data_IF_569391962964
#
_entry.id   IF_569391962964
#
_cell.length_a   1.000
_cell.length_b   1.000
_cell.length_c   1.000
_cell.angle_alpha   90.00
_cell.angle_beta   90.00
_cell.angle_gamma   90.00
#
_symmetry.space_group_name_H-M   'P 1'
#
loop_
_entity.id
_entity.type
_entity.pdbx_description
1 polymer ?
#
# COMPACT_ATOMS: atom_id res chain seq x y z
N UNK A 1 20.81 -21.68 80.25
CA UNK A 1 19.40 -22.27 79.35
C UNK A 1 19.70 -21.99 78.07
N UNK A 2 20.20 -22.18 76.86
CA UNK A 2 20.35 -21.71 75.74
C UNK A 2 19.55 -22.34 74.76
N UNK A 3 18.81 -21.27 74.15
CA UNK A 3 17.68 -21.75 73.20
C UNK A 3 18.17 -21.60 72.04
N UNK A 4 18.29 -22.78 71.19
CA UNK A 4 18.64 -22.76 69.84
C UNK A 4 17.46 -22.24 69.00
N UNK A 5 17.53 -20.67 68.18
CA UNK A 5 16.40 -20.83 67.07
C UNK A 5 17.01 -21.19 66.14
N UNK A 6 16.33 -22.34 65.68
CA UNK A 6 16.55 -23.11 64.60
C UNK A 6 16.49 -22.17 62.83
N UNK A 7 17.25 -22.32 62.22
CA UNK A 7 17.89 -21.69 60.64
C UNK A 7 16.54 -21.99 59.42
N UNK A 8 15.17 -22.71 60.12
CA UNK A 8 14.65 -23.11 59.08
C UNK A 8 13.36 -22.00 59.08
N UNK A 9 13.13 -21.01 59.74
CA UNK A 9 11.96 -20.02 59.73
C UNK A 9 12.31 -18.44 58.70
N UNK A 10 13.68 -18.42 58.37
CA UNK A 10 13.90 -17.23 57.42
C UNK A 10 14.17 -17.49 56.35
N UNK A 11 13.55 -18.52 55.94
CA UNK A 11 13.59 -18.82 54.27
C UNK A 11 12.28 -18.87 53.54
N UNK A 12 10.74 -18.50 54.24
CA UNK A 12 9.73 -18.33 54.02
C UNK A 12 9.26 -17.08 53.80
N UNK A 13 9.82 -16.01 53.98
CA UNK A 13 9.36 -14.67 54.07
C UNK A 13 9.87 -13.82 52.52
N UNK A 14 10.86 -14.46 51.65
CA UNK A 14 11.40 -13.88 50.51
C UNK A 14 10.65 -14.23 49.07
N UNK A 15 9.65 -15.04 49.34
CA UNK A 15 9.01 -16.17 48.43
C UNK A 15 7.62 -15.32 47.81
N UNK A 16 7.24 -14.23 48.40
CA UNK A 16 5.90 -13.23 47.82
C UNK A 16 6.06 -11.72 47.37
N UNK A 17 6.72 -11.60 46.48
CA UNK A 17 6.60 -10.00 45.57
C UNK A 17 7.43 -10.54 43.95
N UNK A 18 6.90 -11.86 43.66
CA UNK A 18 7.00 -12.14 42.22
C UNK A 18 6.17 -11.39 41.59
N UNK A 19 5.76 -9.82 41.25
CA UNK A 19 4.69 -9.65 40.67
C UNK A 19 4.76 -10.41 39.46
N UNK A 20 4.17 -10.94 38.63
CA UNK A 20 4.12 -11.40 37.05
C UNK A 20 4.36 -10.15 36.38
N UNK A 21 5.97 -10.00 36.26
CA UNK A 21 5.82 -9.40 34.87
C UNK A 21 4.84 -10.17 33.65
N UNK A 22 3.98 -8.74 33.73
CA UNK A 22 3.16 -9.15 32.30
C UNK A 22 3.71 -9.05 31.06
N UNK A 23 5.02 -10.04 31.12
CA UNK A 23 5.14 -9.88 29.37
C UNK A 23 3.90 -10.41 28.42
N UNK A 24 2.70 -9.28 28.43
CA UNK A 24 2.28 -9.20 27.42
C UNK A 24 3.28 -9.30 26.11
N UNK A 25 3.62 -10.17 25.77
CA UNK A 25 4.15 -10.63 24.62
C UNK A 25 3.28 -9.77 23.41
N UNK A 26 4.27 -8.44 23.43
CA UNK A 26 3.71 -6.70 22.34
C UNK A 26 3.57 -7.87 20.90
N UNK A 27 2.41 -8.39 20.50
CA UNK A 27 1.84 -9.64 19.23
C UNK A 27 2.15 -8.25 18.36
N UNK A 28 3.66 -8.53 17.68
CA UNK A 28 3.98 -7.66 16.21
C UNK A 28 2.85 -7.25 15.96
N UNK A 29 1.88 -6.74 15.70
CA UNK A 29 0.86 -6.66 14.76
C UNK A 29 0.95 -6.36 13.53
N UNK A 30 0.58 -7.36 12.58
CA UNK A 30 0.95 -7.33 11.40
C UNK A 30 0.23 -6.02 10.99
N UNK A 31 1.28 -5.58 9.85
CA UNK A 31 1.07 -4.42 9.05
C UNK A 31 -0.32 -4.90 8.34
N UNK A 32 -1.24 -3.52 7.74
CA UNK A 32 -2.17 -3.64 7.46
C UNK A 32 -2.49 -4.35 5.68
N UNK A 33 -3.78 -4.21 5.73
CA UNK A 33 -3.77 -4.73 4.46
C UNK A 33 -3.95 -3.45 2.74
N UNK A 34 -3.31 -3.79 1.50
CA UNK A 34 -3.32 -2.76 1.10
C UNK A 34 -4.42 -2.66 -0.30
N UNK A 35 -5.07 -2.47 -0.44
CA UNK A 35 -6.55 -2.25 -1.75
C UNK A 35 -5.87 -0.69 -2.99
N UNK A 36 -5.07 -1.74 -3.95
CA UNK A 36 -4.53 -0.43 -4.62
C UNK A 36 -5.38 -1.36 -6.40
N UNK A 37 -5.97 0.33 -6.46
CA UNK A 37 -7.09 0.23 -7.50
C UNK A 37 -6.26 1.05 -8.79
N UNK A 38 -6.85 0.37 -10.06
CA UNK A 38 -6.30 0.92 -10.69
C UNK A 38 -6.86 2.38 -11.28
N UNK A 39 -8.32 2.83 -10.51
CA UNK A 39 -9.05 3.92 -11.04
C UNK A 39 -10.08 3.15 -11.29
N UNK A 40 -11.47 4.58 -11.75
CA UNK A 40 -12.45 4.31 -11.97
C UNK A 40 -13.91 2.94 -11.28
N UNK A 41 -13.26 2.45 -10.49
CA UNK A 41 -13.74 1.27 -9.60
C UNK A 41 -15.47 1.60 -9.75
N UNK A 42 -16.26 0.94 -9.38
CA UNK A 42 -17.46 0.77 -10.04
C UNK A 42 -18.18 1.02 -8.49
N UNK A 43 -19.60 2.24 -8.52
CA UNK A 43 -19.87 3.26 -7.43
C UNK A 43 -20.82 3.04 -7.66
N UNK A 44 -21.58 2.99 -8.42
CA UNK A 44 -22.98 2.03 -8.64
C UNK A 44 -23.58 1.11 -8.61
N UNK A 45 -23.41 0.35 -8.91
CA UNK A 45 -23.69 -0.95 -9.31
C UNK A 45 -23.25 -2.43 -8.58
N UNK A 46 -22.13 -3.14 -8.64
CA UNK A 46 -22.26 -4.30 -7.90
C UNK A 46 -21.04 -3.60 -6.81
N UNK A 47 -20.52 -2.76 -6.95
CA UNK A 47 -19.18 -2.25 -5.84
C UNK A 47 -18.29 -2.99 -5.42
N UNK A 48 -18.19 -3.82 -5.98
CA UNK A 48 -16.74 -5.21 -5.53
C UNK A 48 -15.84 -5.05 -4.92
N UNK A 49 -14.79 -3.95 -5.39
CA UNK A 49 -14.05 -3.46 -4.49
C UNK A 49 -13.89 -2.71 -3.13
N UNK A 50 -15.03 -1.25 -3.38
CA UNK A 50 -15.54 -0.70 -2.17
C UNK A 50 -16.04 -1.91 -0.91
N UNK A 51 -16.73 -2.50 -1.30
CA UNK A 51 -17.15 -3.96 -0.01
C UNK A 51 -16.11 -4.21 0.20
N UNK A 52 -15.34 -5.07 -0.63
CA UNK A 52 -14.33 -5.49 -0.18
C UNK A 52 -12.66 -4.37 0.63
N UNK A 53 -12.71 -2.98 0.52
CA UNK A 53 -12.03 -2.57 1.07
C UNK A 53 -13.01 -1.94 2.23
N UNK A 54 -14.31 -2.14 2.34
CA UNK A 54 -14.89 -1.48 3.46
C UNK A 54 -14.59 -3.22 4.56
N UNK A 55 -15.08 -4.40 4.15
CA UNK A 55 -14.51 -5.64 4.94
C UNK A 55 -13.67 -6.03 5.65
N UNK A 56 -12.22 -5.58 4.69
CA UNK A 56 -10.86 -5.33 4.82
C UNK A 56 -10.13 -4.32 6.13
N UNK A 57 -11.56 -3.52 6.07
CA UNK A 57 -10.99 -2.46 7.05
C UNK A 57 -12.08 -2.56 8.56
N UNK A 58 -12.41 -3.76 8.82
CA UNK A 58 -13.40 -4.29 9.61
C UNK A 58 -15.15 -4.00 9.68
N UNK A 59 -15.42 -3.74 8.37
CA UNK A 59 -17.25 -4.09 7.86
C UNK A 59 -17.65 -2.75 8.29
N UNK A 60 -19.00 -2.42 8.82
CA UNK A 60 -20.05 -1.21 9.00
C UNK A 60 -18.94 -0.53 10.40
N UNK A 61 -18.25 -1.06 11.31
CA UNK A 61 -18.13 0.01 12.35
C UNK A 61 -16.89 -0.16 12.43
N UNK A 62 -16.25 0.21 11.25
CA UNK A 62 -14.87 0.42 10.87
C UNK A 62 -14.68 1.97 10.94
N UNK A 63 -13.84 2.96 11.29
CA UNK A 63 -13.47 4.05 11.16
C UNK A 63 -13.26 4.03 9.71
N UNK A 64 -13.65 4.88 9.64
CA UNK A 64 -13.49 5.10 7.69
C UNK A 64 -12.95 6.48 7.51
N UNK A 65 -11.80 6.94 7.20
CA UNK A 65 -11.08 8.41 7.06
C UNK A 65 -10.63 8.44 5.48
N UNK A 66 -11.38 9.57 4.52
CA UNK A 66 -10.73 9.93 3.16
C UNK A 66 -9.72 10.73 3.26
N UNK A 67 -9.11 10.65 2.37
CA UNK A 67 -7.81 11.87 2.20
C UNK A 67 -8.14 11.70 0.65
N UNK A 68 -8.47 13.76 0.01
CA UNK A 68 -9.14 13.74 -1.04
C UNK A 68 -7.92 15.16 -1.19
N UNK A 69 -6.79 15.16 -0.82
CA UNK A 69 -5.92 15.91 -1.11
C UNK A 69 -5.33 15.84 -2.85
N UNK A 70 -5.52 14.83 -3.18
CA UNK A 70 -5.14 14.34 -4.64
C UNK A 70 -6.12 15.38 -5.87
N UNK A 71 -7.46 15.45 -4.79
CA UNK A 71 -8.37 16.25 -6.28
C UNK A 71 -8.42 17.57 -6.28
N UNK A 72 -8.67 17.83 -7.38
CA UNK A 72 -9.28 19.21 -7.61
C UNK A 72 -10.28 19.71 -7.26
N UNK A 73 -10.94 18.82 -7.10
CA UNK A 73 -12.80 18.93 -6.63
C UNK A 73 -12.95 18.27 -5.43
N UNK A 74 -12.08 18.53 -4.18
CA UNK A 74 -11.91 17.53 -3.25
C UNK A 74 -13.68 16.99 -2.26
N UNK A 75 -14.43 18.25 -2.42
CA UNK A 75 -15.79 18.05 -2.22
C UNK A 75 -16.87 17.13 -2.70
N UNK A 76 -16.79 17.38 -4.02
CA UNK A 76 -17.57 16.83 -4.91
C UNK A 76 -17.14 15.44 -4.39
N UNK A 77 -15.78 14.99 -4.98
CA UNK A 77 -15.21 13.83 -4.62
C UNK A 77 -15.78 12.97 -3.36
N UNK A 78 -15.74 13.78 -2.46
CA UNK A 78 -16.25 12.87 -1.08
C UNK A 78 -17.45 13.08 -0.90
N UNK A 79 -18.28 13.77 -1.29
CA UNK A 79 -19.84 13.32 -1.41
C UNK A 79 -19.94 12.32 -2.27
N UNK A 80 -19.33 12.27 -3.34
CA UNK A 80 -20.15 10.94 -4.04
C UNK A 80 -19.09 9.68 -3.05
N UNK A 81 -18.56 9.29 -2.80
CA UNK A 81 -17.63 8.49 -1.84
C UNK A 81 -18.18 8.04 -0.33
N UNK A 82 -18.98 9.23 0.04
CA UNK A 82 -19.52 9.25 1.51
C UNK A 82 -21.13 8.79 0.91
N UNK A 83 -21.81 9.17 0.27
CA UNK A 83 -22.97 8.56 -0.63
C UNK A 83 -23.18 6.93 -0.64
N UNK A 84 -21.82 6.47 -1.20
CA UNK A 84 -21.31 5.01 -1.92
C UNK A 84 -21.50 4.31 -0.67
N UNK A 85 -20.73 4.85 1.01
CA UNK A 85 -19.97 4.07 1.98
C UNK A 85 -21.09 4.17 2.88
N UNK A 86 -21.56 5.08 3.02
CA UNK A 86 -23.57 5.11 3.36
C UNK A 86 -24.34 4.02 3.23
N UNK A 87 -24.33 3.78 1.60
CA UNK A 87 -25.27 2.96 1.12
C UNK A 87 -24.58 1.60 1.28
N UNK A 88 -23.51 1.35 1.18
CA UNK A 88 -22.98 0.01 1.78
C UNK A 88 -22.91 -0.32 3.62
N UNK A 89 -23.33 0.91 4.33
CA UNK A 89 -23.78 0.53 5.33
C UNK A 89 -22.63 0.69 6.18
N UNK A 90 -21.67 1.73 6.11
CA UNK A 90 -20.53 2.27 6.80
C UNK A 90 -21.15 3.04 7.87
N UNK A 91 -21.03 3.06 8.98
CA UNK A 91 -21.56 4.04 10.14
C UNK A 91 -20.26 4.95 10.61
N UNK A 92 -18.92 4.85 10.86
CA UNK A 92 -18.28 5.80 10.65
C UNK A 92 -17.31 6.31 9.36
N UNK A 93 -17.44 7.03 8.34
CA UNK A 93 -16.86 7.30 7.67
C UNK A 93 -17.04 8.79 7.50
N UNK A 94 -15.76 9.66 7.16
CA UNK A 94 -15.44 10.59 7.47
C UNK A 94 -14.13 11.18 6.58
N UNK A 95 -14.30 12.65 6.17
CA UNK A 95 -13.22 13.27 5.24
C UNK A 95 -12.00 13.79 5.81
N UNK A 96 -10.83 13.36 5.83
CA UNK A 96 -9.99 14.36 6.32
C UNK A 96 -9.85 15.59 6.11
N UNK A 97 -9.81 16.54 6.79
CA UNK A 97 -9.82 17.93 6.47
C UNK A 97 -8.69 18.15 6.33
N UNK A 98 -7.94 17.72 5.28
CA UNK A 98 -6.52 18.42 4.98
C UNK A 98 -5.97 18.45 3.35
N UNK A 99 -5.91 19.04 2.90
CA UNK A 99 -5.65 19.90 1.19
C UNK A 99 -4.72 20.47 1.41
N UNK A 100 -4.04 21.17 2.39
CA UNK A 100 -2.53 21.71 2.82
C UNK A 100 -1.33 21.02 3.21
N UNK A 101 -0.20 21.34 3.25
CA UNK A 101 0.88 20.67 4.19
C UNK A 101 0.62 21.24 5.76
N UNK A 102 0.15 22.46 5.48
CA UNK A 102 -0.04 23.02 7.20
C UNK A 102 -1.31 22.28 8.04
N UNK A 103 -2.44 21.44 6.99
CA UNK A 103 -3.78 21.16 7.52
C UNK A 103 -3.25 19.90 7.93
N UNK A 104 -1.99 19.27 7.12
CA UNK A 104 -1.05 17.57 7.70
C UNK A 104 0.00 17.73 8.67
N UNK A 105 -0.32 18.86 10.17
CA UNK A 105 0.42 19.30 10.88
C UNK A 105 -0.79 19.62 12.08
N UNK A 106 -1.87 19.39 11.44
CA UNK A 106 -3.22 20.09 12.59
C UNK A 106 -3.55 18.64 13.52
N UNK A 107 -3.21 18.99 14.79
CA UNK A 107 -3.76 17.86 15.68
C UNK A 107 -5.08 16.56 15.82
N UNK A 108 -5.81 17.48 15.36
CA UNK A 108 -7.29 16.84 14.68
C UNK A 108 -7.16 16.01 13.54
N UNK A 109 -6.16 16.56 12.38
CA UNK A 109 -6.21 15.50 11.18
C UNK A 109 -5.11 14.22 11.39
N UNK A 110 -4.14 14.55 12.45
CA UNK A 110 -3.69 13.67 12.69
C UNK A 110 -4.10 12.60 13.35
N UNK A 111 -4.52 13.00 14.30
CA UNK A 111 -5.62 12.08 15.28
C UNK A 111 -6.37 11.23 14.16
N UNK A 112 -7.29 11.77 13.54
CA UNK A 112 -8.46 11.36 12.64
C UNK A 112 -7.27 10.13 12.01
N UNK A 113 -6.39 10.34 11.60
CA UNK A 113 -5.38 8.86 10.58
C UNK A 113 -5.06 8.29 11.45
N UNK A 114 -5.00 8.74 12.79
CA UNK A 114 -3.83 7.46 13.58
C UNK A 114 -5.29 6.60 14.13
N UNK A 115 -5.94 6.81 14.16
CA UNK A 115 -7.31 6.11 14.76
C UNK A 115 -7.93 5.81 13.83
N UNK A 116 -8.18 5.75 12.57
CA UNK A 116 -8.49 5.17 11.18
C UNK A 116 -8.36 3.35 11.47
N UNK A 117 -9.48 2.26 11.40
CA UNK A 117 -9.54 1.31 10.58
C UNK A 117 -8.94 1.09 9.33
N UNK A 118 -9.74 2.03 8.55
CA UNK A 118 -9.78 2.05 6.94
C UNK A 118 -9.19 3.23 6.66
N UNK A 119 -8.27 3.65 6.06
CA UNK A 119 -8.04 4.92 5.15
C UNK A 119 -7.93 4.71 3.62
N UNK A 120 -8.64 5.99 3.14
CA UNK A 120 -8.91 5.57 1.95
C UNK A 120 -8.40 7.29 1.16
N UNK A 121 -7.50 6.88 0.13
CA UNK A 121 -7.03 7.49 -0.87
C UNK A 121 -7.55 7.80 -2.08
N UNK A 122 -7.91 9.38 -2.71
CA UNK A 122 -8.82 9.30 -3.82
C UNK A 122 -7.80 9.71 -4.66
N UNK A 123 -8.09 9.68 -5.83
CA UNK A 123 -7.76 10.09 -7.37
C UNK A 123 -7.61 11.64 -7.27
N UNK A 124 -6.81 11.64 -8.29
CA UNK A 124 -6.61 13.39 -8.80
C UNK A 124 -5.10 13.37 -9.03
N UNK A 125 -4.19 14.21 -8.74
CA UNK A 125 -2.55 14.32 -8.89
C UNK A 125 -1.52 13.59 -7.58
N UNK A 126 -1.25 12.76 -7.63
CA UNK A 126 -0.23 12.16 -6.71
C UNK A 126 0.86 13.43 -6.26
N UNK A 127 1.32 14.00 -7.05
CA UNK A 127 2.11 15.16 -6.95
C UNK A 127 1.59 15.74 -6.04
N UNK A 128 0.24 16.56 -6.24
CA UNK A 128 -0.19 17.64 -4.94
C UNK A 128 -0.83 16.57 -3.91
N UNK A 129 -0.64 15.42 -3.84
CA UNK A 129 -0.78 14.90 -2.61
C UNK A 129 -0.27 14.50 -2.07
N UNK A 130 1.05 14.21 -2.14
CA UNK A 130 2.18 13.94 -1.81
C UNK A 130 3.17 15.48 -1.21
N UNK A 131 2.92 16.56 -2.07
CA UNK A 131 3.21 17.94 -1.64
C UNK A 131 2.50 18.16 -0.53
N UNK A 132 1.84 17.85 0.22
CA UNK A 132 0.83 18.02 1.31
C UNK A 132 1.58 17.11 1.98
N UNK A 133 1.72 15.87 1.90
CA UNK A 133 1.76 14.93 2.91
C UNK A 133 3.49 14.42 3.44
N UNK A 134 4.65 14.58 2.44
CA UNK A 134 5.18 14.32 2.89
C UNK A 134 6.62 14.85 3.72
N UNK A 135 7.01 14.07 4.89
CA UNK A 135 7.53 14.20 6.08
C UNK A 135 6.63 15.26 6.84
N UNK A 136 5.35 15.25 6.93
CA UNK A 136 4.35 15.86 7.85
C UNK A 136 4.04 14.89 8.66
N UNK A 137 3.50 15.21 10.10
CA UNK A 137 2.63 14.46 11.44
C UNK A 137 1.87 13.80 11.03
N UNK A 138 0.77 13.78 9.96
CA UNK A 138 -0.24 13.38 9.02
C UNK A 138 0.70 11.95 8.32
N UNK A 139 1.67 12.41 7.80
CA UNK A 139 2.45 10.97 7.25
C UNK A 139 2.34 10.05 8.08
N UNK A 140 3.41 10.46 9.34
CA UNK A 140 3.71 9.58 10.40
C UNK A 140 2.28 9.16 10.76
N UNK A 141 1.43 9.27 10.81
CA UNK A 141 0.34 8.96 11.69
C UNK A 141 -0.08 7.82 10.47
N UNK A 142 -0.08 8.18 9.44
CA UNK A 142 -0.70 7.13 8.21
C UNK A 142 0.73 5.74 8.07
N UNK A 143 1.94 6.39 8.01
CA UNK A 143 2.21 4.93 8.47
C UNK A 143 2.10 4.31 9.73
N UNK A 144 2.17 5.00 11.06
CA UNK A 144 1.87 4.11 11.99
C UNK A 144 0.61 3.19 11.97
N UNK A 145 -0.97 4.02 11.49
CA UNK A 145 -1.66 3.32 11.00
C UNK A 145 -1.63 2.40 10.13
N UNK A 146 -0.87 2.05 9.81
CA UNK A 146 -0.66 0.61 8.75
C UNK A 146 0.68 -0.10 9.45
N UNK A 147 1.50 0.35 9.48
CA UNK A 147 2.43 -0.63 10.27
C UNK A 147 2.22 -0.90 11.66
N UNK A 148 1.43 -0.41 12.25
CA UNK A 148 1.76 -0.89 13.69
C UNK A 148 0.24 -0.93 14.06
N UNK A 149 -1.06 -0.36 13.73
CA UNK A 149 -2.38 -0.42 14.20
C UNK A 149 -2.96 -1.25 13.20
N UNK A 150 -2.23 -1.20 11.89
CA UNK A 150 -2.81 -2.70 10.84
C UNK A 150 -4.03 -2.15 10.64
N UNK A 151 -4.24 -0.73 10.53
CA UNK A 151 -5.14 -0.04 9.62
C UNK A 151 -5.33 -0.14 7.89
N UNK A 152 -6.26 -1.02 7.08
CA UNK A 152 -6.87 -0.98 6.20
C UNK A 152 -6.30 0.12 5.28
N UNK A 153 -5.46 0.32 4.35
CA UNK A 153 -5.39 1.32 3.30
C UNK A 153 -5.22 0.59 1.62
N UNK A 154 -6.56 1.59 1.46
CA UNK A 154 -7.32 1.78 -0.09
C UNK A 154 -6.51 2.97 -0.70
N UNK A 155 -6.20 2.71 -2.06
CA UNK A 155 -5.83 3.62 -3.00
C UNK A 155 -6.62 3.69 -4.35
N UNK A 156 -7.02 4.86 -4.87
CA UNK A 156 -7.24 4.49 -6.08
C UNK A 156 -6.64 5.88 -7.60
N UNK A 157 -6.18 5.22 -8.40
CA UNK A 157 -5.51 6.06 -9.53
C UNK A 157 -4.35 6.65 -9.07
N UNK A 158 -4.20 8.30 -8.69
CA UNK A 158 -3.06 8.81 -7.85
C UNK A 158 -2.96 8.40 -6.42
N UNK A 159 -4.27 7.55 -5.87
CA UNK A 159 -3.86 7.17 -4.45
C UNK A 159 -3.11 5.88 -4.32
N UNK A 160 -3.49 5.16 -5.76
CA UNK A 160 -2.88 3.82 -5.94
C UNK A 160 -1.01 3.88 -6.07
N UNK A 161 -1.07 5.35 -6.89
CA UNK A 161 0.37 5.49 -7.51
C UNK A 161 1.39 6.04 -6.68
N UNK A 162 0.95 6.40 -5.39
CA UNK A 162 1.72 7.24 -4.45
C UNK A 162 2.15 6.11 -3.13
N UNK A 163 1.69 4.48 -3.75
CA UNK A 163 1.67 3.73 -2.32
C UNK A 163 2.97 3.00 -2.34
N UNK A 164 3.61 3.27 -3.87
CA UNK A 164 4.72 2.74 -4.17
C UNK A 164 6.06 3.83 -3.32
N UNK A 165 7.02 3.56 -3.30
CA UNK A 165 8.38 3.89 -2.77
C UNK A 165 8.60 4.82 -3.69
N UNK A 166 8.49 4.49 -5.35
CA UNK A 166 9.31 5.27 -6.08
C UNK A 166 7.93 5.31 -7.07
N UNK A 167 7.07 6.13 -6.81
CA UNK A 167 5.88 6.38 -8.15
C UNK A 167 6.15 7.12 -9.20
N UNK A 168 5.19 6.63 -10.49
CA UNK A 168 5.72 7.31 -11.28
C UNK A 168 4.70 9.02 -11.36
N UNK A 169 5.29 9.39 -11.63
CA UNK A 169 5.22 10.97 -11.53
C UNK A 169 4.61 11.58 -12.59
N UNK A 170 5.54 11.61 -13.98
CA UNK A 170 5.03 11.95 -15.13
C UNK A 170 5.48 11.06 -15.91
N UNK A 171 4.81 11.05 -17.48
CA UNK A 171 4.76 10.25 -18.38
C UNK A 171 4.04 10.19 -18.94
N UNK A 172 4.29 10.48 -20.70
CA UNK A 172 3.37 10.04 -21.61
C UNK A 172 3.42 8.50 -22.17
N UNK A 173 2.20 7.43 -22.37
CA UNK A 173 2.39 6.34 -23.05
C UNK A 173 3.21 6.75 -24.66
N UNK A 174 3.99 5.69 -25.15
CA UNK A 174 4.43 6.42 -26.38
C UNK A 174 4.16 4.38 -27.07
N UNK A 175 4.97 4.61 -28.16
CA UNK A 175 3.98 3.18 -28.99
C UNK A 175 5.18 1.95 -28.25
N UNK A 176 6.59 2.61 -27.96
CA UNK A 176 7.61 1.48 -27.42
C UNK A 176 7.95 2.32 -25.93
N UNK A 177 9.01 1.48 -25.28
CA UNK A 177 9.78 2.28 -24.30
C UNK A 177 10.88 2.91 -24.85
N UNK A 178 11.23 3.85 -24.09
CA UNK A 178 11.77 5.26 -24.62
C UNK A 178 12.83 5.57 -23.44
N UNK A 179 13.87 6.24 -23.61
CA UNK A 179 14.78 6.47 -22.60
C UNK A 179 14.89 7.74 -22.03
N UNK A 180 14.51 7.88 -21.16
CA UNK A 180 14.19 9.20 -20.10
C UNK A 180 12.83 9.83 -20.36
N UNK A 181 11.58 9.21 -20.62
CA UNK A 181 10.39 9.93 -21.27
C UNK A 181 9.53 9.51 -19.74
N UNK A 182 9.87 8.90 -19.06
CA UNK A 182 9.48 9.30 -17.74
C UNK A 182 10.07 9.46 -16.28
N UNK A 183 9.49 10.13 -15.21
CA UNK A 183 10.03 10.75 -14.15
C UNK A 183 9.55 10.22 -12.74
N UNK A 184 10.08 9.59 -12.06
CA UNK A 184 9.63 9.30 -10.93
C UNK A 184 10.05 10.15 -9.70
N UNK A 185 8.94 10.00 -8.13
CA UNK A 185 9.11 10.84 -7.42
C UNK A 185 9.41 9.96 -6.35
N UNK A 186 8.77 10.70 -5.06
CA UNK A 186 9.07 9.88 -3.66
C UNK A 186 7.36 9.50 -3.51
N UNK A 187 6.87 8.46 -3.34
CA UNK A 187 5.82 8.34 -3.17
C UNK A 187 5.53 7.30 -1.32
N UNK A 188 4.40 7.07 -1.13
CA UNK A 188 3.94 6.67 0.41
C UNK A 188 4.91 5.55 1.01
N UNK A 189 6.02 4.42 0.24
CA UNK A 189 6.41 3.68 0.43
C UNK A 189 5.52 2.48 1.25
N UNK A 190 4.40 2.15 0.93
CA UNK A 190 4.10 0.78 1.66
C UNK A 190 4.53 -0.12 0.43
N UNK A 191 4.53 0.06 -1.16
CA UNK A 191 5.09 -0.94 -1.35
C UNK A 191 6.38 -0.58 -2.01
N UNK A 192 7.30 -1.12 -1.57
CA UNK A 192 8.44 -0.67 -1.55
C UNK A 192 9.63 -1.41 -2.60
N UNK A 193 9.11 -2.11 -3.31
CA UNK A 193 10.01 -2.98 -4.17
C UNK A 193 8.69 -2.93 -5.28
N UNK A 194 8.00 -2.21 -5.62
CA UNK A 194 7.37 -2.05 -6.60
C UNK A 194 6.83 -0.30 -7.51
N UNK A 195 6.76 -0.75 -8.47
CA UNK A 195 6.18 0.67 -9.33
C UNK A 195 5.02 0.41 -9.77
N UNK A 196 4.01 1.11 -8.72
CA UNK A 196 2.10 0.83 -9.53
C UNK A 196 2.59 2.29 -10.36
N UNK A 197 1.47 1.69 -11.55
CA UNK A 197 0.93 2.29 -12.80
C UNK A 197 -0.61 1.89 -12.75
N UNK A 198 -1.25 2.99 -13.18
CA UNK A 198 -2.60 2.47 -13.04
C UNK A 198 -3.73 3.31 -14.13
N UNK A 199 -4.93 2.92 -14.31
CA UNK A 199 -5.90 3.00 -16.11
C UNK A 199 -5.25 2.55 -16.59
N UNK A 200 -3.87 1.24 -16.16
CA UNK A 200 -3.06 0.55 -17.35
C UNK A 200 -3.32 -0.20 -18.67
N UNK A 201 -4.62 -0.48 -19.05
CA UNK A 201 -4.77 -0.85 -20.17
C UNK A 201 -5.53 0.04 -20.97
N UNK A 202 -6.30 0.34 -20.49
CA UNK A 202 -7.09 1.71 -21.05
C UNK A 202 -6.39 3.00 -21.04
N UNK A 203 -5.35 2.89 -21.04
CA UNK A 203 -4.35 4.21 -21.56
C UNK A 203 -3.44 3.60 -21.97
N UNK A 204 -3.16 2.30 -22.71
CA UNK A 204 -1.92 1.82 -23.33
C UNK A 204 -0.26 2.10 -22.31
N UNK A 205 -0.69 1.88 -21.15
CA UNK A 205 0.76 2.24 -20.41
C UNK A 205 2.03 1.43 -20.02
N UNK A 206 1.85 0.46 -21.09
CA UNK A 206 3.27 -0.94 -20.63
C UNK A 206 4.59 0.11 -21.01
N UNK A 207 4.12 0.58 -22.42
CA UNK A 207 5.53 1.30 -22.69
C UNK A 207 6.10 2.49 -21.55
N UNK A 208 5.07 2.77 -20.84
CA UNK A 208 5.51 3.87 -19.82
C UNK A 208 6.13 3.31 -18.26
N UNK A 209 5.84 1.78 -18.41
CA UNK A 209 5.82 1.46 -17.06
C UNK A 209 7.32 0.66 -17.66
N UNK A 210 7.25 0.19 -18.62
CA UNK A 210 8.79 -0.47 -19.13
C UNK A 210 9.78 0.50 -19.19
N UNK A 211 9.10 2.10 -19.85
CA UNK A 211 10.78 2.98 -19.70
C UNK A 211 11.10 3.10 -18.25
N UNK A 212 10.31 3.24 -16.85
CA UNK A 212 10.21 3.77 -15.21
C UNK A 212 11.30 2.17 -15.10
N UNK A 213 10.83 1.40 -15.43
CA UNK A 213 11.47 -0.21 -14.94
C UNK A 213 13.06 -0.52 -15.60
N UNK A 214 13.05 0.26 -16.76
CA UNK A 214 14.93 0.67 -17.41
C UNK A 214 15.49 1.52 -16.48
N UNK A 215 14.67 2.53 -15.89
CA UNK A 215 15.60 3.06 -15.47
C UNK A 215 15.74 2.58 -13.94
N UNK A 216 14.91 1.66 -13.08
CA UNK A 216 15.19 0.95 -11.86
C UNK A 216 14.72 -0.63 -12.18
N UNK A 217 15.20 -1.36 -12.55
CA UNK A 217 15.70 -2.55 -12.67
C UNK A 217 15.50 -3.37 -11.42
N UNK A 218 15.99 -2.98 -10.69
CA UNK A 218 15.44 -3.63 -9.14
C UNK A 218 14.30 -3.58 -8.63
N UNK A 219 13.37 -2.88 -9.62
CA UNK A 219 11.65 -2.93 -9.06
C UNK A 219 10.87 -3.70 -9.47
N UNK A 220 10.06 -4.34 -9.32
CA UNK A 220 8.95 -4.57 -10.04
C UNK A 220 8.02 -3.90 -10.73
N UNK A 221 7.55 -3.60 -11.76
CA UNK A 221 6.57 -2.93 -12.39
C UNK A 221 5.05 -3.99 -11.86
N UNK A 222 3.66 -2.90 -11.69
CA UNK A 222 2.46 -3.80 -11.69
C UNK A 222 1.62 -2.10 -12.21
N UNK A 223 1.18 -3.19 -13.47
CA UNK A 223 0.05 -2.11 -14.18
C UNK A 223 -1.58 -2.67 -13.52
N UNK A 224 -2.13 -1.89 -12.90
CA UNK A 224 -3.50 -2.11 -12.79
C UNK A 224 -4.57 -1.74 -13.71
N UNK A 225 -5.51 -2.69 -14.02
CA UNK A 225 -6.57 -2.08 -15.17
C UNK A 225 -7.34 -0.78 -14.07
N UNK A 226 -8.74 -0.21 -14.67
CA UNK A 226 -9.67 0.50 -14.41
C UNK A 226 -10.93 -0.66 -14.08
N UNK A 227 -11.53 -0.75 -12.99
CA UNK A 227 -12.47 -1.24 -11.66
C UNK A 227 -11.58 -2.59 -11.49
N UNK A 228 -10.57 -2.49 -11.05
CA UNK A 228 -9.31 -3.42 -11.09
C UNK A 228 -8.82 -3.08 -9.58
N UNK A 229 -8.38 -4.01 -8.47
CA UNK A 229 -7.62 -3.67 -7.28
C UNK A 229 -7.03 -4.95 -6.81
N UNK A 230 -5.45 -5.09 -6.95
CA UNK A 230 -4.37 -5.38 -5.99
C UNK A 230 -4.66 -5.52 -4.61
N UNK A 231 -5.11 -6.73 -4.07
CA UNK A 231 -5.13 -6.39 -2.78
C UNK A 231 -3.73 -7.37 -2.24
N UNK A 232 -2.98 -6.43 -1.17
CA UNK A 232 -1.82 -6.96 -0.72
C UNK A 232 -2.07 -7.47 1.03
N UNK A 233 -2.44 -8.73 1.11
CA UNK A 233 -1.93 -9.12 2.21
C UNK A 233 -0.20 -9.35 2.79
N UNK A 234 0.13 -8.18 3.60
CA UNK A 234 2.13 -8.35 3.89
C UNK A 234 2.16 -10.17 4.16
N UNK A 235 3.64 -10.00 3.08
CA UNK A 235 3.80 -11.45 3.61
C UNK A 235 3.48 -12.78 3.56
N UNK A 236 2.20 -12.81 2.93
CA UNK A 236 0.94 -13.58 2.88
C UNK A 236 0.59 -14.07 0.92
N UNK A 237 -0.33 -12.79 0.77
CA UNK A 237 -0.53 -13.17 -0.45
C UNK A 237 -1.38 -11.92 -1.16
N UNK A 238 -1.31 -12.11 -2.50
CA UNK A 238 -1.93 -10.95 -3.53
C UNK A 238 -3.55 -11.80 -3.74
N UNK A 239 -3.94 -10.72 -3.79
CA UNK A 239 -5.67 -10.70 -4.52
C UNK A 239 -6.07 -10.25 -5.70
N UNK A 240 -6.43 -10.32 -6.75
CA UNK A 240 -6.84 -9.59 -7.99
C UNK A 240 -8.81 -9.40 -7.65
N UNK A 241 -9.23 -8.37 -7.21
CA UNK A 241 -10.81 -8.05 -7.50
C UNK A 241 -11.28 -6.95 -8.44
N UNK A 242 -12.36 -7.36 -9.04
CA UNK A 242 -12.84 -5.97 -9.78
C UNK A 242 -12.81 -7.34 -11.19
N UNK A 243 -12.89 -5.95 -12.45
CA UNK A 243 -13.24 -7.02 -14.01
C UNK A 243 -12.42 -7.18 -14.69
N UNK A 244 -10.91 -6.44 -14.63
CA UNK A 244 -10.22 -6.39 -15.78
C UNK A 244 -9.18 -7.02 -14.64
N UNK A 245 -7.48 -6.66 -15.28
CA UNK A 245 -6.79 -7.61 -14.37
C UNK A 245 -5.45 -6.63 -14.38
N UNK A 246 -4.34 -7.38 -13.41
CA UNK A 246 -3.14 -6.87 -12.91
C UNK A 246 -1.79 -7.29 -14.01
N UNK A 247 -1.56 -6.62 -14.43
CA UNK A 247 0.22 -6.96 -14.92
C UNK A 247 1.25 -7.17 -14.68
N UNK A 248 2.04 -7.99 -13.64
CA UNK A 248 3.04 -7.70 -12.89
C UNK A 248 4.21 -7.72 -13.86
N UNK A 249 5.15 -7.24 -13.90
CA UNK A 249 6.51 -7.02 -14.89
C UNK A 249 7.71 -7.43 -14.26
N UNK A 250 8.64 -8.34 -14.47
CA UNK A 250 10.02 -8.57 -13.62
C UNK A 250 11.04 -8.12 -14.28
N UNK A 251 11.99 -7.29 -14.05
CA UNK A 251 12.75 -7.07 -14.92
C UNK A 251 14.17 -7.10 -14.13
N UNK A 252 14.46 -8.00 -13.24
CA UNK A 252 15.32 -8.84 -12.42
C UNK A 252 16.45 -9.10 -13.24
N UNK A 253 16.23 -9.35 -14.16
CA UNK A 253 17.06 -10.09 -15.50
C UNK A 253 16.76 -9.18 -17.07
N UNK A 254 16.97 -8.13 -16.97
CA UNK A 254 16.74 -7.14 -18.01
C UNK A 254 17.98 -7.20 -18.35
N UNK A 255 18.20 -6.74 -19.71
CA UNK A 255 19.32 -6.43 -20.58
C UNK A 255 18.96 -5.47 -21.48
N UNK A 256 19.45 -4.22 -21.53
CA UNK A 256 19.12 -3.14 -22.02
C UNK A 256 20.37 -2.31 -22.96
N UNK A 257 19.64 -1.27 -23.56
CA UNK A 257 21.08 -0.99 -24.27
C UNK A 257 21.00 0.91 -24.06
N UNK A 258 20.11 1.08 -22.53
CA UNK A 258 20.05 2.16 -21.92
C UNK A 258 21.01 3.07 -21.98
N UNK A 259 22.35 2.64 -21.70
CA UNK A 259 23.50 3.34 -21.06
C UNK A 259 24.38 3.68 -22.54
N UNK A 260 23.61 3.41 -23.65
CA UNK A 260 24.54 3.50 -25.22
C UNK A 260 23.30 4.42 -26.16
N UNK A 261 21.93 4.70 -25.77
CA UNK A 261 21.52 5.27 -26.45
C UNK A 261 21.38 6.92 -25.89
N UNK A 262 20.80 7.67 -27.01
CA UNK A 262 20.29 8.81 -26.43
C UNK A 262 19.09 9.20 -25.77
N UNK A 263 18.69 10.11 -24.92
CA UNK A 263 17.01 10.49 -24.41
C UNK A 263 16.05 10.73 -25.17
N UNK A 264 14.86 9.77 -25.31
CA UNK A 264 14.29 10.03 -26.50
C UNK A 264 13.89 8.84 -27.16
N UNK A 265 15.62 8.46 -27.69
CA UNK A 265 15.41 6.60 -27.85
C UNK A 265 15.19 5.56 -27.48
N UNK A 266 14.47 4.90 -28.39
CA UNK A 266 14.17 3.70 -28.57
C UNK A 266 14.61 2.28 -26.87
N UNK A 267 14.05 1.89 -26.49
CA UNK A 267 15.03 0.45 -25.75
C UNK A 267 14.53 -0.44 -25.81
N UNK A 268 15.74 -1.25 -26.22
CA UNK A 268 15.90 -2.71 -25.99
C UNK A 268 15.79 -3.44 -24.66
N UNK A 269 14.71 -3.86 -24.69
CA UNK A 269 14.20 -4.52 -23.60
C UNK A 269 14.76 -6.20 -23.29
N UNK A 270 15.51 -6.83 -23.13
CA UNK A 270 15.52 -8.40 -23.11
C UNK A 270 15.34 -9.12 -21.80
N UNK A 271 14.99 -9.92 -21.48
CA UNK A 271 15.02 -11.07 -20.46
C UNK A 271 14.02 -10.36 -19.23
N UNK A 272 12.97 -9.44 -20.11
CA UNK A 272 11.80 -9.65 -18.71
C UNK A 272 10.67 -10.92 -18.58
N UNK A 273 10.46 -10.74 -17.41
CA UNK A 273 9.59 -11.65 -17.42
C UNK A 273 8.07 -10.85 -16.66
N UNK A 274 7.23 -11.69 -17.43
CA UNK A 274 5.39 -10.86 -17.44
C UNK A 274 4.14 -11.91 -16.49
N UNK A 275 3.86 -11.29 -15.87
CA UNK A 275 2.99 -12.28 -15.47
C UNK A 275 1.32 -11.31 -15.50
N UNK A 276 -0.02 -12.33 -16.26
CA UNK A 276 -1.34 -11.84 -16.25
C UNK A 276 -1.83 -12.48 -15.13
N UNK A 277 -2.09 -11.37 -14.20
CA UNK A 277 -3.10 -12.20 -12.66
C UNK A 277 -4.60 -11.41 -12.92
N UNK A 278 -5.37 -12.56 -13.40
CA UNK A 278 -6.96 -11.92 -13.71
C UNK A 278 -7.33 -11.69 -12.80
N UNK A 279 -8.67 -10.93 -12.62
CA UNK A 279 -9.48 -10.56 -11.71
C UNK A 279 -10.60 -12.25 -10.97
N UNK A 280 -10.63 -12.35 -10.00
CA UNK A 280 -11.43 -13.31 -8.88
C UNK A 280 -10.07 -14.51 -8.45
N UNK A 281 -8.89 -14.28 -8.73
CA UNK A 281 -7.52 -15.04 -8.48
C UNK A 281 -7.22 -14.36 -6.84
N UNK A 282 -6.88 -15.36 -6.23
CA UNK A 282 -5.65 -15.20 -5.12
C UNK A 282 -4.89 -16.24 -5.12
N UNK A 283 -3.46 -15.13 -4.73
CA UNK A 283 -2.03 -15.85 -5.02
C UNK A 283 -1.13 -16.28 -3.88
N UNK A 284 -1.54 -16.96 -2.80
CA UNK A 284 -0.62 -17.19 -1.76
C UNK A 284 1.02 -17.63 -1.87
N UNK A 285 1.95 -16.98 -1.07
CA UNK A 285 2.97 -17.33 -0.52
C UNK A 285 3.31 -18.57 -0.15
N UNK A 286 4.42 -19.32 -0.25
CA UNK A 286 4.82 -21.05 -0.08
C UNK A 286 4.48 -20.82 1.77
N UNK A 287 4.08 -21.37 2.45
CA UNK A 287 3.90 -21.14 3.93
C UNK A 287 5.44 -21.94 4.26
N UNK A 288 6.45 -21.26 5.00
CA UNK A 288 6.94 -22.31 5.69
C UNK A 288 8.56 -21.12 5.73
N UNK A 289 9.24 -20.40 6.83
CA UNK A 289 10.23 -19.56 6.81
C UNK A 289 11.75 -19.98 6.35
N UNK A 290 11.72 -21.45 5.78
CA UNK A 290 13.06 -21.68 4.92
C UNK A 290 13.17 -22.04 3.43
N UNK A 291 11.76 -21.91 3.09
CA UNK A 291 11.31 -22.42 1.75
C UNK A 291 11.24 -21.22 0.96
N UNK A 292 12.26 -20.72 0.11
CA UNK A 292 12.78 -20.55 -1.09
C UNK A 292 11.46 -20.47 -2.37
N UNK A 293 10.86 -19.36 -2.85
CA UNK A 293 10.69 -19.88 -4.00
C UNK A 293 11.12 -20.16 -5.20
N UNK A 294 10.66 -21.19 -5.57
CA UNK A 294 11.36 -21.83 -7.47
C UNK A 294 11.07 -21.60 -8.40
N UNK A 295 9.85 -20.63 -8.25
CA UNK A 295 9.56 -20.35 -9.72
C UNK A 295 9.53 -18.18 -9.62
N UNK A 296 10.08 -17.64 -10.64
CA UNK A 296 10.17 -16.52 -11.30
C UNK A 296 8.69 -15.68 -10.64
N UNK A 297 7.89 -16.43 -10.52
CA UNK A 297 6.68 -15.85 -10.04
C UNK A 297 6.73 -15.64 -8.38
N UNK A 298 7.08 -16.77 -8.25
CA UNK A 298 7.21 -17.06 -6.43
C UNK A 298 7.92 -15.93 -5.95
N UNK A 299 9.27 -15.77 -6.63
CA UNK A 299 10.04 -14.43 -6.24
C UNK A 299 9.51 -12.99 -6.13
N UNK A 300 8.89 -13.03 -7.74
CA UNK A 300 8.41 -11.39 -7.78
C UNK A 300 7.14 -11.06 -6.32
N UNK A 301 6.48 -12.53 -6.28
CA UNK A 301 5.53 -12.59 -5.20
C UNK A 301 5.60 -11.83 -3.54
N UNK A 302 6.75 -13.10 -3.76
CA UNK A 302 7.42 -12.65 -2.20
C UNK A 302 8.43 -11.15 -2.43
N UNK A 303 8.95 -10.31 -3.35
CA UNK A 303 8.85 -9.29 -3.00
C UNK A 303 7.83 -8.24 -3.22
N UNK A 304 6.64 -8.64 -3.69
CA UNK A 304 5.84 -8.04 -3.74
C UNK A 304 5.15 -7.98 -2.11
N UNK A 305 4.79 -8.65 -1.57
CA UNK A 305 4.32 -8.75 -0.80
C UNK A 305 5.35 -8.05 0.56
N UNK A 306 6.52 -8.26 0.44
CA UNK A 306 6.97 -8.08 1.18
C UNK A 306 7.01 -6.49 1.80
N UNK A 307 6.34 -5.80 2.76
CA UNK A 307 5.65 -4.37 3.21
C UNK A 307 7.55 -3.51 3.05
N UNK A 308 7.40 -2.51 3.07
CA UNK A 308 8.52 -1.78 2.98
C UNK A 308 8.47 -0.85 4.71
N UNK A 309 10.12 -0.60 4.86
CA UNK A 309 10.53 -0.09 6.31
C UNK A 309 9.35 1.46 6.83
N UNK A 310 8.87 1.03 7.63
CA UNK A 310 7.95 2.30 8.34
C UNK A 310 9.02 3.40 8.34
N UNK A 311 8.61 4.75 8.03
CA UNK A 311 9.05 6.12 7.99
C UNK A 311 8.85 6.81 9.10
N UNK A 312 8.77 7.29 9.57
CA UNK A 312 8.44 8.31 10.99
C UNK A 312 9.22 9.07 11.24
#
# INVERSE_FOLDING_TARGET
MTTHLHRRQLLALLACNALPLDLAAQQRKTPGRLVIIGGAEDRQQDRVILRKFLALSGGPSAKLRFITAASGVPDVVWASYQAVFKDLGALDCEVVPMLTREDASKPDVVSQIADADGIFITGGDQTRLMACLWESPAFQALHRAFFVNGACVGGTSAGAAVMSRHMLALGTPTSSPQKDTVSTDIGLGFVANAIVDQHFSQRHRLSRLLSALAQRPDLLGVGIDEDTALIIEPNQSVEVVGKGSVTLVDPRRLRTNRETIDDGDKLEMLGLELHLLPAGKRYVRPAGKNRKPTTPFGEALELLTKPGPMRG
#
